data_IF_936583493166
#
_entry.id   IF_936583493166
#
_cell.length_a   1.000
_cell.length_b   1.000
_cell.length_c   1.000
_cell.angle_alpha   90.00
_cell.angle_beta   90.00
_cell.angle_gamma   90.00
#
_symmetry.space_group_name_H-M   'P 1'
#
loop_
_entity.id
_entity.type
_entity.pdbx_description
1 polymer ?
#
# COMPACT_ATOMS: atom_id res chain seq x y z
N UNK A 1 24.13 21.00 -43.46
CA UNK A 1 24.11 22.13 -41.97
C UNK A 1 23.18 21.12 -41.19
N UNK A 2 22.68 19.90 -41.56
CA UNK A 2 21.09 18.92 -40.74
C UNK A 2 21.88 18.74 -39.52
N UNK A 3 23.60 18.27 -39.34
CA UNK A 3 23.93 16.85 -38.73
C UNK A 3 23.99 17.28 -37.13
N UNK A 4 24.40 18.22 -37.11
CA UNK A 4 24.70 19.02 -35.71
C UNK A 4 23.20 19.36 -34.57
N UNK A 5 22.40 19.03 -35.16
CA UNK A 5 21.03 18.94 -34.31
C UNK A 5 21.14 17.41 -33.89
N UNK A 6 21.35 16.38 -34.51
CA UNK A 6 21.12 14.56 -34.17
C UNK A 6 21.91 14.49 -33.01
N UNK A 7 23.24 15.28 -33.56
CA UNK A 7 24.47 14.63 -31.95
C UNK A 7 23.79 15.29 -30.89
N UNK A 8 23.69 16.14 -30.91
CA UNK A 8 23.02 16.70 -29.78
C UNK A 8 22.07 16.24 -28.97
N UNK A 9 20.77 15.58 -29.54
CA UNK A 9 19.76 14.80 -28.75
C UNK A 9 20.10 13.28 -28.33
N UNK A 10 21.19 13.08 -28.85
CA UNK A 10 21.98 11.66 -28.35
C UNK A 10 22.59 12.02 -26.64
N UNK A 11 23.86 13.09 -26.28
CA UNK A 11 23.90 13.84 -25.66
C UNK A 11 23.39 14.12 -24.57
N UNK A 12 21.52 14.87 -24.87
CA UNK A 12 20.83 15.20 -23.75
C UNK A 12 20.04 13.99 -22.58
N UNK A 13 21.20 13.28 -21.93
CA UNK A 13 20.53 12.13 -20.90
C UNK A 13 19.53 12.52 -20.13
N UNK A 14 18.25 11.50 -19.69
CA UNK A 14 17.03 11.68 -19.54
C UNK A 14 17.20 12.82 -18.07
N UNK A 15 16.17 13.85 -18.81
CA UNK A 15 15.93 15.10 -17.97
C UNK A 15 15.45 15.22 -16.54
N UNK A 16 16.35 15.64 -15.12
CA UNK A 16 15.92 15.13 -13.72
C UNK A 16 14.38 14.82 -13.33
N UNK A 17 13.36 15.16 -14.32
CA UNK A 17 11.97 15.25 -13.68
C UNK A 17 12.04 13.53 -14.80
N UNK A 18 12.70 12.85 -15.67
CA UNK A 18 12.31 11.71 -16.54
C UNK A 18 13.17 10.82 -15.33
N UNK A 19 14.09 11.74 -14.82
CA UNK A 19 14.86 10.53 -13.56
C UNK A 19 13.97 10.08 -12.33
N UNK A 20 13.37 11.72 -11.64
CA UNK A 20 13.07 11.04 -10.79
C UNK A 20 11.28 10.06 -10.90
N UNK A 21 10.92 10.56 -12.38
CA UNK A 21 9.92 9.36 -12.88
C UNK A 21 10.27 8.33 -12.68
N UNK A 22 11.61 7.92 -13.05
CA UNK A 22 11.63 6.39 -13.39
C UNK A 22 12.27 5.51 -11.98
N UNK A 23 12.13 6.18 -10.77
CA UNK A 23 12.54 6.39 -9.78
C UNK A 23 11.34 5.54 -8.93
N UNK A 24 9.78 6.10 -9.35
CA UNK A 24 8.81 6.23 -9.09
C UNK A 24 8.13 4.69 -8.99
N UNK A 25 8.66 4.07 -9.80
CA UNK A 25 8.09 2.42 -9.76
C UNK A 25 8.69 1.36 -8.94
N UNK A 26 9.94 1.52 -8.50
CA UNK A 26 10.90 0.58 -7.68
C UNK A 26 10.96 0.97 -6.41
N UNK A 27 11.02 3.11 -6.38
CA UNK A 27 11.36 3.19 -4.62
C UNK A 27 10.08 3.89 -4.40
N UNK A 28 9.42 3.98 -5.21
CA UNK A 28 7.87 4.87 -4.99
C UNK A 28 7.30 4.86 -3.46
N UNK A 29 7.03 3.40 -3.22
CA UNK A 29 6.68 3.08 -1.75
C UNK A 29 7.24 3.59 -0.53
N UNK A 30 9.16 3.40 -0.75
CA UNK A 30 10.04 3.53 0.10
C UNK A 30 10.03 5.37 0.52
N UNK A 31 9.86 5.82 -1.04
CA UNK A 31 9.79 7.88 -0.99
C UNK A 31 8.83 7.97 -0.24
N UNK A 32 7.19 7.77 -0.76
CA UNK A 32 6.26 8.16 0.29
C UNK A 32 6.27 7.67 1.49
N UNK A 33 6.67 6.76 2.00
CA UNK A 33 6.56 6.58 3.51
C UNK A 33 8.01 7.73 4.09
N UNK A 34 9.22 7.51 3.74
CA UNK A 34 9.86 8.75 4.21
C UNK A 34 9.06 10.19 4.11
N UNK A 35 8.30 10.79 3.14
CA UNK A 35 7.74 11.78 2.96
C UNK A 35 6.92 11.78 4.18
N UNK A 36 6.13 10.82 4.09
CA UNK A 36 4.98 11.04 5.26
C UNK A 36 5.22 11.13 6.28
N UNK A 37 6.38 10.20 6.95
CA UNK A 37 7.30 10.10 8.34
C UNK A 37 8.09 11.65 8.31
N UNK A 38 8.44 12.20 7.73
CA UNK A 38 8.88 13.42 7.79
C UNK A 38 7.45 14.25 7.93
N UNK A 39 6.78 14.62 7.45
CA UNK A 39 5.15 15.44 7.45
C UNK A 39 4.50 15.04 8.30
N UNK A 40 4.73 13.86 9.08
CA UNK A 40 4.13 13.69 10.04
C UNK A 40 4.77 14.06 11.25
N UNK A 41 6.61 13.83 11.78
CA UNK A 41 7.11 14.50 12.76
C UNK A 41 7.11 16.37 12.24
N UNK A 42 6.58 16.88 11.36
CA UNK A 42 6.49 18.38 11.70
C UNK A 42 5.20 18.69 12.00
N UNK A 43 4.17 18.15 11.12
CA UNK A 43 2.80 18.40 11.55
C UNK A 43 1.97 17.77 12.52
N UNK A 44 2.41 16.92 13.05
CA UNK A 44 1.53 16.19 14.24
C UNK A 44 2.22 16.08 15.70
N UNK A 45 1.90 16.85 16.30
CA UNK A 45 2.47 17.10 18.17
C UNK A 45 2.68 15.68 18.42
N UNK A 46 3.95 14.95 19.33
CA UNK A 46 4.19 13.90 19.75
C UNK A 46 4.44 12.72 18.99
N UNK A 47 4.13 13.33 17.17
CA UNK A 47 4.18 11.86 16.63
C UNK A 47 5.23 11.05 16.78
N UNK A 48 6.85 11.79 17.28
CA UNK A 48 8.02 10.69 17.55
C UNK A 48 8.13 10.45 18.46
N UNK A 49 7.07 10.69 19.54
CA UNK A 49 6.98 9.75 20.89
C UNK A 49 6.99 8.45 20.95
N UNK A 50 7.89 7.86 21.97
CA UNK A 50 8.11 6.33 22.12
C UNK A 50 6.34 5.79 22.60
N UNK A 51 5.38 6.18 23.04
CA UNK A 51 3.84 5.46 23.17
C UNK A 51 3.37 5.79 21.78
N UNK A 52 3.76 6.68 20.48
CA UNK A 52 2.79 6.45 19.15
C UNK A 52 3.53 5.35 18.99
N UNK A 53 5.12 5.57 18.99
CA UNK A 53 5.76 4.09 17.95
C UNK A 53 5.48 3.40 18.23
N UNK A 54 4.60 2.75 19.96
CA UNK A 54 4.59 1.49 20.36
C UNK A 54 3.19 1.20 19.61
N UNK A 55 2.41 2.58 19.80
CA UNK A 55 0.72 2.01 19.61
C UNK A 55 1.20 1.76 17.72
N UNK A 56 1.52 2.35 16.95
CA UNK A 56 1.60 1.74 15.38
C UNK A 56 2.25 0.56 15.60
N UNK A 57 3.20 -0.25 16.06
CA UNK A 57 3.71 -1.19 16.36
C UNK A 57 2.36 -2.50 16.74
N UNK A 58 2.19 -1.68 17.99
CA UNK A 58 0.93 -3.00 18.16
C UNK A 58 -0.40 -2.97 17.17
N UNK A 59 -1.11 -2.15 15.88
CA UNK A 59 -1.75 -1.73 15.27
C UNK A 59 -1.31 -2.43 14.02
N UNK A 60 -0.16 -2.54 13.91
CA UNK A 60 0.22 -3.45 12.88
C UNK A 60 0.24 -4.14 12.68
N UNK A 61 1.17 -5.47 13.92
CA UNK A 61 1.51 -6.78 14.78
C UNK A 61 -0.14 -7.69 13.85
N UNK A 62 -1.32 -7.59 14.37
CA UNK A 62 -2.12 -8.30 13.54
C UNK A 62 -2.02 -8.36 12.02
N UNK A 63 -1.33 -7.90 11.28
CA UNK A 63 -1.24 -7.29 9.57
C UNK A 63 -0.32 -8.29 9.11
N UNK A 64 1.03 -7.87 10.22
CA UNK A 64 2.16 -8.94 10.05
C UNK A 64 2.04 -9.70 10.52
N UNK A 65 1.07 -10.38 11.44
CA UNK A 65 0.87 -11.49 11.38
C UNK A 65 0.15 -12.72 10.46
N UNK A 66 -0.94 -11.90 9.91
CA UNK A 66 -1.48 -12.27 8.54
C UNK A 66 -0.63 -12.51 7.50
N UNK A 67 0.35 -11.26 7.52
CA UNK A 67 0.92 -11.49 6.10
C UNK A 67 2.16 -12.42 6.19
N UNK A 68 2.42 -12.67 7.66
CA UNK A 68 3.29 -13.97 7.45
C UNK A 68 2.22 -15.06 6.81
N UNK A 69 1.24 -15.73 7.20
CA UNK A 69 0.70 -16.66 7.51
C UNK A 69 0.41 -16.90 5.45
N UNK A 70 -0.04 -15.80 5.21
CA UNK A 70 -0.32 -15.95 3.43
C UNK A 70 1.45 -15.89 2.68
N UNK A 71 2.37 -15.58 3.32
CA UNK A 71 3.76 -15.69 2.57
C UNK A 71 3.70 -17.30 3.17
N UNK A 72 3.43 -17.62 3.77
CA UNK A 72 3.75 -19.59 4.21
C UNK A 72 2.76 -20.21 3.10
N UNK A 73 1.44 -19.79 2.91
CA UNK A 73 0.58 -20.30 1.79
C UNK A 73 0.99 -20.62 0.51
N UNK A 74 1.60 -19.16 0.34
CA UNK A 74 2.19 -18.99 -1.20
C UNK A 74 3.51 -19.55 -1.45
N UNK A 75 4.67 -19.96 -0.16
CA UNK A 75 5.54 -20.48 -0.73
C UNK A 75 5.02 -22.70 -0.56
N UNK A 76 4.24 -22.95 -0.37
CA UNK A 76 3.63 -23.59 -0.10
C UNK A 76 3.60 -24.61 -1.37
N UNK A 77 2.50 -23.76 -2.40
CA UNK A 77 2.25 -23.84 -3.72
C UNK A 77 0.77 -24.56 -3.63
N UNK A 78 0.18 -24.85 -2.55
CA UNK A 78 -1.23 -25.58 -2.29
C UNK A 78 -2.26 -24.83 -2.40
N UNK A 79 -3.15 -24.23 -3.25
CA UNK A 79 -4.30 -23.77 -3.18
C UNK A 79 -4.88 -23.25 -1.92
N UNK A 80 -4.62 -22.08 -1.32
CA UNK A 80 -5.73 -21.23 -1.38
C UNK A 80 -5.62 -19.79 -1.29
N UNK A 81 -5.29 -18.95 -2.00
CA UNK A 81 -5.35 -17.59 -2.37
C UNK A 81 -6.62 -17.01 -1.52
N UNK A 82 -7.82 -17.78 -1.33
CA UNK A 82 -8.76 -16.98 -0.74
C UNK A 82 -9.26 -16.07 -0.03
N UNK A 83 -8.09 -15.94 0.87
CA UNK A 83 -8.24 -15.22 1.99
C UNK A 83 -7.70 -13.51 1.49
N UNK A 84 -6.94 -13.16 0.14
CA UNK A 84 -6.95 -12.49 -0.30
C UNK A 84 -8.28 -12.30 -1.20
N UNK A 85 -8.95 -12.54 -1.68
CA UNK A 85 -10.01 -12.38 -2.61
C UNK A 85 -11.08 -12.45 -1.57
N UNK A 86 -11.95 -13.18 -0.49
CA UNK A 86 -12.36 -12.66 0.46
C UNK A 86 -11.93 -11.73 0.79
N UNK A 87 -10.96 -10.96 1.41
CA UNK A 87 -10.82 -9.49 1.91
C UNK A 87 -11.12 -8.96 0.81
N UNK A 88 -10.44 -9.03 -0.54
CA UNK A 88 -10.82 -7.78 -1.51
C UNK A 88 -12.53 -7.92 -1.32
N UNK A 89 -13.38 -9.01 -1.71
CA UNK A 89 -14.71 -9.24 -1.45
C UNK A 89 -15.13 -8.38 -0.61
N UNK A 90 -15.46 -8.50 0.61
CA UNK A 90 -15.64 -8.01 2.26
C UNK A 90 -15.12 -6.27 1.93
N UNK A 91 -13.64 -6.24 1.61
CA UNK A 91 -13.41 -4.66 1.22
C UNK A 91 -14.36 -3.64 0.66
N UNK A 92 -14.58 -4.34 -0.63
CA UNK A 92 -15.56 -3.68 -1.32
C UNK A 92 -16.94 -3.56 -0.82
N UNK A 93 -17.75 -4.73 -0.48
CA UNK A 93 -18.90 -4.99 0.25
C UNK A 93 -19.15 -3.70 1.22
N UNK A 94 -18.04 -3.85 2.38
CA UNK A 94 -18.03 -2.27 3.04
C UNK A 94 -18.11 -1.05 2.42
N UNK A 95 -17.16 -0.78 1.90
CA UNK A 95 -17.21 0.31 0.92
C UNK A 95 -17.96 0.90 0.35
N UNK A 96 -18.83 -0.19 -0.08
CA UNK A 96 -20.12 0.30 -1.15
C UNK A 96 -21.20 0.39 -0.35
N UNK A 97 -21.40 -0.35 0.49
CA UNK A 97 -23.04 -0.09 1.57
C UNK A 97 -22.61 1.11 2.91
N UNK A 98 -21.56 1.42 2.61
CA UNK A 98 -21.00 2.77 3.87
C UNK A 98 -22.10 3.49 3.98
N UNK A 99 -22.59 3.99 3.00
CA UNK A 99 -23.54 5.25 2.72
C UNK A 99 -24.86 4.36 3.29
N UNK A 100 -25.25 3.07 3.26
CA UNK A 100 -26.64 2.50 4.25
C UNK A 100 -26.11 2.25 5.59
N UNK A 101 -25.28 2.40 5.87
CA UNK A 101 -24.84 2.75 7.25
C UNK A 101 -23.72 1.34 7.95
N UNK A 102 -23.06 1.96 9.12
CA UNK A 102 -21.82 1.30 9.16
C UNK A 102 -21.82 -0.20 9.78
N UNK A 103 -23.19 -0.80 10.35
CA UNK A 103 -23.67 -1.23 10.85
C UNK A 103 -23.87 -2.61 9.83
N UNK A 104 -24.89 -2.33 9.00
CA UNK A 104 -25.14 -2.97 7.67
C UNK A 104 -24.18 -3.11 6.86
N UNK A 105 -23.36 -2.21 6.63
CA UNK A 105 -21.82 -2.25 5.75
C UNK A 105 -20.73 -3.36 6.29
N UNK A 106 -20.41 -3.11 7.92
CA UNK A 106 -20.12 -4.29 8.32
C UNK A 106 -20.96 -5.64 8.43
N UNK A 107 -22.32 -6.00 8.75
CA UNK A 107 -22.61 -7.11 8.85
C UNK A 107 -22.58 -7.89 7.30
N UNK A 108 -23.17 -7.00 6.34
CA UNK A 108 -22.68 -7.77 5.32
C UNK A 108 -21.23 -8.02 4.60
N UNK A 109 -20.05 -7.51 4.95
CA UNK A 109 -18.80 -7.81 5.21
C UNK A 109 -18.53 -9.23 5.68
N UNK A 110 -18.99 -9.15 6.84
CA UNK A 110 -18.89 -10.55 7.39
C UNK A 110 -19.29 -11.46 7.12
N UNK A 111 -20.89 -11.37 6.77
CA UNK A 111 -21.40 -12.28 5.95
C UNK A 111 -21.18 -13.34 4.85
N UNK A 112 -20.71 -12.26 3.63
CA UNK A 112 -19.44 -12.72 3.01
C UNK A 112 -18.44 -13.58 3.18
N UNK A 113 -17.82 -12.86 4.25
CA UNK A 113 -16.46 -13.28 4.50
C UNK A 113 -16.50 -14.89 4.81
N UNK A 114 -17.72 -14.80 5.96
CA UNK A 114 -18.40 -16.37 6.67
C UNK A 114 -18.55 -17.37 5.24
N UNK A 115 -18.99 -16.77 4.52
CA UNK A 115 -19.51 -17.75 3.45
C UNK A 115 -18.63 -18.09 2.10
N UNK A 116 -18.05 -17.50 2.26
CA UNK A 116 -16.80 -17.64 0.79
C UNK A 116 -15.59 -17.88 1.51
N UNK A 117 -15.20 -17.67 2.65
CA UNK A 117 -13.81 -18.40 3.49
C UNK A 117 -14.29 -19.94 3.65
#
# INVERSE_FOLDING_TARGET
MSNTAEINRIKAGPGLVARIMALGPTYGALIALVLLVILNVLLTPNFAAWANFWNILLQVAPTMLVAVGMTLVIATSGIDLSVGSVMAIASALAATNLDRGVGIAVLLALAVALGVG
#
